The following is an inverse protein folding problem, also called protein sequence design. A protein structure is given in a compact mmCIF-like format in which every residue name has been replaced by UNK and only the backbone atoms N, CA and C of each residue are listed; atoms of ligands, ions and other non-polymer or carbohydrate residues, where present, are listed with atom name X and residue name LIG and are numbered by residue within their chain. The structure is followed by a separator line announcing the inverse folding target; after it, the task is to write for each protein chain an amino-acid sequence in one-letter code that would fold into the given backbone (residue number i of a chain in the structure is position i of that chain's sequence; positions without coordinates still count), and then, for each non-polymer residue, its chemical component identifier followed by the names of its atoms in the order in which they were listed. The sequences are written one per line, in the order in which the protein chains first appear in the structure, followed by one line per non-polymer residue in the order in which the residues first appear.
data_IF_499112477189
#
_entry.id   IF_499112477189
#
_cell.length_a   1.000
_cell.length_b   1.000
_cell.length_c   1.000
_cell.angle_alpha   90.00
_cell.angle_beta   90.00
_cell.angle_gamma   90.00
#
_symmetry.space_group_name_H-M   'P 1'
#
loop_
_entity.id
_entity.type
_entity.pdbx_description
1 polymer ?
#
# COMPACT_ATOMS: atom_id res chain seq x y z
N UNK A 1 -3.15 -20.29 24.02
CA UNK A 1 -1.87 -20.61 23.59
C UNK A 1 -1.41 -21.68 23.22
N UNK A 2 -1.56 -21.80 21.56
CA UNK A 2 -0.97 -23.18 20.62
C UNK A 2 0.61 -22.92 19.77
N UNK A 3 1.37 -23.83 20.14
CA UNK A 3 2.89 -23.19 19.55
C UNK A 3 3.15 -24.80 18.13
N UNK A 4 3.13 -24.07 17.16
CA UNK A 4 3.36 -25.25 15.87
C UNK A 4 5.18 -25.13 15.43
N UNK A 5 5.86 -25.81 15.51
CA UNK A 5 7.07 -25.51 15.27
C UNK A 5 7.84 -26.65 14.24
N UNK A 6 7.86 -26.63 12.88
CA UNK A 6 8.87 -28.20 11.80
C UNK A 6 8.58 -27.71 10.97
N UNK A 7 9.65 -28.67 10.18
CA UNK A 7 10.49 -28.84 9.20
C UNK A 7 9.39 -28.62 8.00
N UNK A 8 8.47 -29.20 8.19
CA UNK A 8 6.91 -29.63 6.71
C UNK A 8 5.69 -30.15 7.69
N UNK A 9 4.50 -29.38 7.55
CA UNK A 9 3.67 -29.36 8.12
C UNK A 9 2.15 -28.69 7.55
N UNK A 10 1.30 -29.06 8.18
CA UNK A 10 -0.18 -28.47 7.97
C UNK A 10 -0.44 -28.44 9.48
N UNK A 11 -1.21 -27.32 9.82
CA UNK A 11 -2.14 -27.01 11.41
C UNK A 11 -3.03 -26.23 10.98
N UNK A 12 -4.06 -26.00 11.83
CA UNK A 12 -5.12 -25.00 12.10
C UNK A 12 -5.33 -24.87 13.38
N UNK A 13 -5.82 -23.71 13.69
CA UNK A 13 -5.76 -23.44 14.99
C UNK A 13 -7.17 -22.72 15.77
N UNK A 14 -7.47 -22.22 16.94
CA UNK A 14 -8.14 -21.28 17.40
C UNK A 14 -8.33 -21.24 18.76
N UNK A 15 -8.49 -19.95 19.31
CA UNK A 15 -8.28 -19.66 20.51
C UNK A 15 -7.53 -18.39 21.39
N UNK A 16 -7.18 -17.97 22.14
CA UNK A 16 -6.49 -16.61 22.68
C UNK A 16 -5.29 -16.57 21.55
N UNK A 17 -4.23 -17.14 21.34
CA UNK A 17 -2.84 -17.42 21.24
C UNK A 17 -2.76 -18.93 20.46
N UNK A 18 -2.23 -17.98 18.72
CA UNK A 18 -1.62 -19.34 17.88
C UNK A 18 -0.44 -18.66 17.15
N UNK A 19 0.93 -19.42 17.35
CA UNK A 19 2.03 -19.26 17.53
C UNK A 19 2.20 -20.59 15.94
N UNK A 20 3.13 -19.70 14.83
CA UNK A 20 3.28 -20.80 13.91
C UNK A 20 4.57 -20.67 13.29
N UNK A 21 5.82 -21.45 13.15
CA UNK A 21 7.13 -21.22 12.47
C UNK A 21 7.44 -22.56 11.80
N UNK A 22 8.52 -22.27 10.88
CA UNK A 22 9.17 -23.02 10.01
C UNK A 22 9.41 -23.32 8.66
N UNK A 23 9.96 -23.86 7.95
CA UNK A 23 10.46 -24.47 6.76
C UNK A 23 9.65 -24.03 5.76
N UNK A 24 8.99 -25.19 5.68
CA UNK A 24 7.51 -25.26 4.30
C UNK A 24 5.94 -25.66 5.16
N UNK A 25 5.17 -24.69 5.44
CA UNK A 25 3.78 -24.66 5.71
C UNK A 25 2.94 -24.47 5.29
N UNK A 26 1.37 -24.93 5.42
CA UNK A 26 0.52 -24.55 4.95
C UNK A 26 -0.19 -24.22 6.79
N UNK A 27 -0.59 -23.06 7.16
CA UNK A 27 -1.50 -22.52 8.65
C UNK A 27 -2.63 -22.16 8.15
N UNK A 28 -4.24 -22.58 9.11
CA UNK A 28 -5.31 -21.48 8.73
C UNK A 28 -5.53 -21.05 10.80
N UNK A 29 -5.71 -19.97 11.28
CA UNK A 29 -5.99 -19.30 12.40
C UNK A 29 -7.43 -18.65 12.54
N UNK A 30 -7.94 -18.75 13.77
CA UNK A 30 -9.24 -17.53 13.99
C UNK A 30 -8.86 -17.57 15.60
N UNK A 31 -7.66 -16.55 16.23
CA UNK A 31 -7.32 -15.94 17.18
C UNK A 31 -7.05 -14.87 17.51
N UNK A 32 -7.37 -14.41 18.55
CA UNK A 32 -7.03 -12.88 19.14
C UNK A 32 -5.81 -12.40 18.66
N UNK A 33 -5.05 -13.18 18.74
CA UNK A 33 -3.50 -13.18 18.17
C UNK A 33 -2.84 -14.39 17.70
N UNK A 34 -2.75 -14.08 16.37
CA UNK A 34 -2.18 -15.25 15.29
C UNK A 34 -0.56 -14.60 14.75
N UNK A 35 0.38 -15.42 15.49
CA UNK A 35 1.48 -15.22 14.41
C UNK A 35 2.09 -16.05 13.51
N UNK A 36 2.73 -15.60 12.30
CA UNK A 36 3.59 -16.82 11.40
C UNK A 36 4.34 -16.41 11.59
N UNK A 37 5.41 -17.08 11.21
CA UNK A 37 6.87 -16.72 10.73
C UNK A 37 7.49 -18.21 9.60
N UNK A 38 8.25 -17.76 8.65
CA UNK A 38 8.72 -19.03 7.99
C UNK A 38 9.86 -18.30 6.73
N UNK A 39 9.83 -19.85 6.28
CA UNK A 39 10.69 -19.47 4.95
C UNK A 39 9.83 -19.80 3.69
N UNK A 40 8.79 -21.04 3.94
CA UNK A 40 8.16 -20.68 2.44
C UNK A 40 6.68 -21.18 2.99
N UNK A 41 6.01 -20.46 3.18
CA UNK A 41 4.43 -20.75 3.61
C UNK A 41 2.71 -20.55 3.46
N UNK A 42 2.28 -20.78 3.08
CA UNK A 42 0.92 -20.39 3.10
C UNK A 42 -0.27 -20.22 4.18
N UNK A 43 -0.14 -19.17 4.82
CA UNK A 43 -1.08 -18.63 6.20
C UNK A 43 -2.75 -17.81 5.75
N UNK A 44 -3.76 -18.47 6.29
CA UNK A 44 -4.72 -17.59 6.39
C UNK A 44 -5.36 -17.45 7.80
N UNK A 45 -5.74 -16.10 8.00
CA UNK A 45 -6.40 -16.18 9.19
C UNK A 45 -7.62 -15.14 9.65
N UNK A 46 -8.12 -14.87 10.56
CA UNK A 46 -8.56 -13.63 11.54
C UNK A 46 -8.23 -13.38 12.73
N UNK A 47 -8.18 -12.01 13.58
CA UNK A 47 -7.99 -11.96 14.30
C UNK A 47 -7.76 -10.72 15.41
N UNK A 48 -7.92 -10.16 16.22
CA UNK A 48 -7.47 -8.53 16.47
C UNK A 48 -6.06 -8.23 16.45
N UNK A 49 -4.99 -9.24 16.21
CA UNK A 49 -3.82 -9.28 15.74
C UNK A 49 -2.87 -10.15 15.04
N UNK A 50 -3.32 -9.77 13.77
CA UNK A 50 -2.57 -11.05 12.95
C UNK A 50 -1.13 -10.55 12.27
N UNK A 51 -0.33 -11.30 12.52
CA UNK A 51 1.50 -11.07 12.20
C UNK A 51 2.15 -12.16 11.20
N UNK A 52 2.34 -11.61 10.17
CA UNK A 52 3.03 -12.21 9.09
C UNK A 52 4.27 -11.98 8.90
N UNK A 53 5.63 -12.68 9.01
CA UNK A 53 6.75 -12.86 8.37
C UNK A 53 7.33 -13.56 7.85
N UNK A 54 8.50 -13.66 6.76
CA UNK A 54 9.19 -14.29 6.09
C UNK A 54 9.53 -14.02 5.01
N UNK A 55 10.59 -15.34 4.28
CA UNK A 55 10.86 -15.21 3.03
C UNK A 55 10.38 -15.10 2.06
N UNK A 56 9.26 -16.35 1.69
CA UNK A 56 8.99 -16.40 0.60
C UNK A 56 7.30 -17.21 0.86
N UNK A 57 6.28 -16.58 0.86
CA UNK A 57 4.78 -16.73 1.35
C UNK A 57 4.16 -16.05 0.58
N UNK A 58 2.79 -16.57 0.43
CA UNK A 58 1.14 -15.76 0.59
C UNK A 58 0.20 -15.68 1.85
N UNK A 59 -0.21 -14.51 2.25
CA UNK A 59 -1.48 -14.35 3.21
C UNK A 59 -2.45 -13.76 2.62
N UNK A 60 -3.93 -14.48 3.71
CA UNK A 60 -5.06 -13.79 3.58
C UNK A 60 -5.17 -13.37 4.76
N UNK A 61 -6.14 -13.13 5.38
CA UNK A 61 -6.88 -12.74 6.54
C UNK A 61 -7.38 -11.13 6.57
N UNK A 62 -7.58 -11.14 7.92
CA UNK A 62 -8.55 -9.98 8.49
C UNK A 62 -8.16 -9.86 10.23
N UNK A 63 -8.30 -8.56 10.30
CA UNK A 63 -7.96 -8.13 11.92
C UNK A 63 -8.23 -6.70 12.04
N UNK A 64 -8.31 -6.26 13.55
CA UNK A 64 -7.92 -5.02 14.04
C UNK A 64 -6.64 -4.26 13.51
N UNK A 65 -5.31 -5.50 13.78
CA UNK A 65 -4.21 -4.68 13.16
C UNK A 65 -3.62 -6.09 12.45
N UNK A 66 -3.81 -6.07 10.99
CA UNK A 66 -3.03 -6.97 10.32
C UNK A 66 -1.42 -6.19 9.36
N UNK A 67 -0.45 -6.83 10.08
CA UNK A 67 0.74 -6.66 9.78
C UNK A 67 1.53 -7.72 8.64
N UNK A 68 2.10 -7.36 7.66
CA UNK A 68 2.74 -8.70 6.88
C UNK A 68 4.22 -7.77 6.54
N UNK A 69 5.50 -8.91 7.29
CA UNK A 69 7.16 -8.21 6.66
C UNK A 69 7.73 -9.38 5.67
N UNK A 70 8.30 -9.30 5.05
CA UNK A 70 9.33 -10.42 4.57
C UNK A 70 9.92 -9.95 2.58
N UNK A 71 10.70 -10.94 2.30
CA UNK A 71 11.09 -10.49 0.88
C UNK A 71 10.61 -10.96 0.08
N UNK A 72 9.83 -12.11 -0.17
CA UNK A 72 9.11 -12.58 -1.65
C UNK A 72 7.58 -12.81 -1.04
N UNK A 73 6.44 -11.95 -1.24
CA UNK A 73 4.72 -12.54 -0.64
C UNK A 73 4.36 -11.54 -1.58
N UNK A 74 2.63 -12.66 -0.92
CA UNK A 74 1.76 -11.73 -1.95
C UNK A 74 0.76 -11.85 -0.65
N UNK A 75 -0.13 -10.69 -0.10
CA UNK A 75 -0.87 -10.44 1.10
C UNK A 75 -2.59 -9.93 0.45
N UNK A 76 -3.11 -10.62 0.91
CA UNK A 76 -4.55 -9.67 0.76
C UNK A 76 -5.25 -9.86 2.14
N UNK A 77 -5.79 -8.88 2.48
CA UNK A 77 -6.84 -8.86 3.53
C UNK A 77 -7.51 -7.62 4.30
N UNK A 78 -8.12 -7.43 5.30
CA UNK A 78 -8.73 -5.74 5.66
C UNK A 78 -8.60 -5.98 7.05
N UNK A 79 -8.15 -4.66 7.59
CA UNK A 79 -8.00 -4.39 9.34
C UNK A 79 -8.61 -2.90 9.43
N UNK A 80 -8.23 -2.91 10.81
CA UNK A 80 -8.88 -1.06 10.99
C UNK A 80 -7.06 -0.28 10.70
N UNK A 81 -6.07 -1.47 10.70
CA UNK A 81 -4.76 -0.48 10.02
C UNK A 81 -4.02 -2.19 9.68
N UNK A 82 -3.95 -2.10 8.81
CA UNK A 82 -3.23 -2.71 7.29
C UNK A 82 -2.34 -2.07 7.32
N UNK A 83 -0.83 -2.72 7.64
CA UNK A 83 0.34 -2.72 7.53
C UNK A 83 1.55 -4.05 6.60
N UNK A 84 1.59 -3.37 5.62
CA UNK A 84 2.46 -4.25 4.94
C UNK A 84 4.06 -3.45 4.32
N UNK A 85 5.28 -4.13 4.63
CA UNK A 85 6.59 -3.78 4.52
C UNK A 85 7.30 -4.88 3.64
N UNK A 86 8.17 -4.76 2.75
CA UNK A 86 9.41 -5.72 2.47
C UNK A 86 10.28 -5.38 1.11
N UNK A 87 10.64 -6.38 0.69
CA UNK A 87 11.77 -6.43 -0.86
C UNK A 87 10.64 -6.21 -1.81
N UNK A 88 10.09 -7.33 -2.32
CA UNK A 88 9.09 -7.51 -3.43
C UNK A 88 8.09 -8.31 -3.26
N UNK A 89 6.75 -7.51 -3.39
CA UNK A 89 5.85 -7.84 -2.93
C UNK A 89 4.25 -7.41 -3.74
N UNK A 90 3.41 -8.08 -3.61
CA UNK A 90 1.96 -7.70 -4.38
C UNK A 90 1.13 -7.83 -2.99
N UNK A 91 0.26 -6.45 -2.68
CA UNK A 91 -0.63 -6.30 -1.65
C UNK A 91 -2.24 -6.16 -2.56
N UNK A 92 -3.14 -6.61 -1.56
CA UNK A 92 -4.51 -5.81 -1.85
C UNK A 92 -5.33 -5.74 -0.78
N UNK A 93 -5.56 -4.63 -0.35
CA UNK A 93 -6.40 -4.51 1.05
C UNK A 93 -7.25 -3.52 1.15
N UNK A 94 -7.66 -3.59 2.23
CA UNK A 94 -8.21 -2.16 2.74
C UNK A 94 -8.32 -1.85 4.30
N UNK A 95 -8.77 -0.82 4.66
CA UNK A 95 -8.48 -0.43 6.29
C UNK A 95 -8.61 1.12 6.81
N UNK A 96 -9.20 1.87 7.45
CA UNK A 96 -9.16 2.84 8.11
C UNK A 96 -7.83 3.83 7.66
N UNK A 97 -6.47 2.71 8.09
CA UNK A 97 -5.18 2.90 8.06
C UNK A 97 -4.80 1.89 7.21
N UNK A 98 -4.30 2.45 6.44
CA UNK A 98 -3.88 1.47 4.94
C UNK A 98 -2.36 1.96 4.50
N UNK A 99 -1.15 0.85 4.85
CA UNK A 99 0.28 2.09 4.66
C UNK A 99 0.89 0.58 4.32
N UNK A 100 1.69 0.97 2.97
CA UNK A 100 2.69 -0.02 2.10
C UNK A 100 3.54 0.44 2.10
N UNK A 101 4.75 -0.03 2.40
CA UNK A 101 6.55 0.39 1.99
C UNK A 101 6.95 -0.52 1.77
N UNK A 102 8.27 -0.23 0.75
CA UNK A 102 9.15 -1.28 0.25
C UNK A 102 10.15 -1.20 -0.85
N UNK A 103 10.80 -1.91 -1.54
CA UNK A 103 11.77 -1.63 -2.93
C UNK A 103 10.78 -1.71 -3.67
N UNK A 104 9.95 -2.88 -4.20
CA UNK A 104 9.84 -3.76 -5.28
C UNK A 104 8.49 -4.01 -5.32
N UNK A 105 6.93 -2.97 -5.47
CA UNK A 105 5.62 -3.45 -5.27
C UNK A 105 4.89 -3.26 -6.01
N UNK A 106 3.62 -3.78 -5.69
CA UNK A 106 2.56 -3.41 -6.17
C UNK A 106 1.61 -3.51 -5.82
N UNK A 107 0.44 -2.15 -5.26
CA UNK A 107 -0.70 -2.54 -4.19
C UNK A 107 -1.74 -1.71 -4.86
N UNK A 108 -2.86 -2.66 -4.04
CA UNK A 108 -4.24 -1.81 -4.65
C UNK A 108 -4.96 -2.18 -3.36
N UNK A 109 -5.53 -1.08 -2.70
CA UNK A 109 -6.08 -0.84 -1.99
C UNK A 109 -7.38 0.53 -1.93
N UNK A 110 -8.05 0.58 -0.34
CA UNK A 110 -8.23 1.95 0.08
C UNK A 110 -8.57 2.26 1.59
N UNK A 111 -8.79 3.56 2.16
CA UNK A 111 -8.81 3.41 3.29
C UNK A 111 -9.09 4.77 3.78
N UNK A 112 -9.65 5.19 4.70
CA UNK A 112 -9.97 6.61 4.88
C UNK A 112 -8.29 7.59 4.81
N UNK A 113 -7.00 6.76 5.27
CA UNK A 113 -5.80 7.45 4.98
C UNK A 113 -5.08 5.62 4.36
N UNK A 114 -4.35 6.15 3.08
CA UNK A 114 -4.13 5.36 2.40
C UNK A 114 -3.04 6.22 2.39
N UNK A 115 -1.33 5.03 2.73
CA UNK A 115 0.00 6.12 2.47
C UNK A 115 0.46 4.62 1.84
N UNK A 116 1.28 5.38 0.73
CA UNK A 116 2.32 3.91 -0.40
C UNK A 116 3.98 5.03 -0.36
N UNK A 117 4.99 4.47 0.02
CA UNK A 117 6.29 4.58 0.07
C UNK A 117 7.06 3.59 -0.58
N UNK A 118 8.24 3.71 -1.01
CA UNK A 118 9.08 2.98 -1.82
C UNK A 118 9.94 3.76 -3.19
N UNK A 119 10.59 2.71 -3.16
CA UNK A 119 11.83 3.17 -4.18
C UNK A 119 11.42 2.55 -6.32
N UNK A 120 10.77 1.29 -6.49
CA UNK A 120 9.60 1.02 -7.72
C UNK A 120 8.81 0.54 -7.43
N UNK A 121 7.42 1.16 -7.67
CA UNK A 121 5.77 0.70 -7.34
C UNK A 121 4.87 1.18 -8.44
N UNK A 122 3.96 0.57 -8.05
CA UNK A 122 2.84 0.47 -8.95
C UNK A 122 1.85 0.29 -7.18
N UNK A 123 0.89 1.79 -7.53
CA UNK A 123 -0.36 1.95 -6.61
C UNK A 123 -1.17 2.35 -7.03
N UNK A 124 -2.73 1.55 -7.10
CA UNK A 124 -4.26 2.08 -7.17
C UNK A 124 -4.82 1.82 -5.77
N UNK A 125 -5.52 2.84 -5.69
CA UNK A 125 -6.26 3.26 -4.34
C UNK A 125 -7.05 4.21 -4.27
N UNK A 126 -8.05 4.75 -2.95
CA UNK A 126 -8.51 5.79 -2.69
C UNK A 126 -9.00 5.95 -1.45
N UNK A 127 -9.08 7.22 -0.87
CA UNK A 127 -8.92 7.20 0.31
C UNK A 127 -9.45 8.76 0.68
N UNK A 128 -9.99 9.16 1.89
CA UNK A 128 -9.87 10.60 1.92
C UNK A 128 -8.63 11.54 1.81
N UNK A 129 -7.92 11.21 2.60
CA UNK A 129 -6.33 11.32 2.38
C UNK A 129 -5.41 10.46 1.72
N UNK A 130 -4.94 10.85 0.35
CA UNK A 130 -4.34 9.81 -0.58
C UNK A 130 -3.16 10.52 -0.16
N UNK A 131 -1.95 9.36 -0.16
CA UNK A 131 -0.94 9.71 -0.10
C UNK A 131 0.58 9.03 -0.81
N UNK A 132 1.41 9.21 -1.79
CA UNK A 132 2.74 8.53 -2.33
C UNK A 132 3.68 9.31 -2.58
N UNK A 133 4.59 8.52 -1.94
CA UNK A 133 6.42 9.26 -1.99
C UNK A 133 7.03 8.38 -2.58
N UNK A 134 8.32 8.43 -3.66
CA UNK A 134 9.00 7.33 -3.61
C UNK A 134 10.26 8.03 -4.72
N UNK A 135 10.51 6.96 -5.13
CA UNK A 135 11.82 7.00 -6.32
C UNK A 135 11.57 7.42 -7.63
N UNK A 136 10.80 5.74 -8.38
CA UNK A 136 10.06 5.55 -9.32
C UNK A 136 8.93 4.76 -9.00
N UNK A 137 7.49 5.49 -9.92
CA UNK A 137 6.58 4.95 -9.71
C UNK A 137 5.39 5.07 -10.75
N UNK A 138 4.08 4.52 -10.54
CA UNK A 138 2.69 4.84 -10.78
C UNK A 138 1.82 4.45 -10.50
N UNK A 139 0.88 5.94 -9.92
CA UNK A 139 -0.35 5.60 -9.44
C UNK A 139 -0.90 6.16 -9.83
N UNK A 140 -2.65 5.45 -9.58
CA UNK A 140 -3.84 5.83 -9.56
C UNK A 140 -4.61 6.02 -8.40
N UNK A 141 -5.29 7.35 -8.08
CA UNK A 141 -6.36 7.45 -6.98
C UNK A 141 -7.43 8.11 -7.29
N UNK A 142 -7.86 7.94 -6.13
CA UNK A 142 -8.88 9.55 -5.47
C UNK A 142 -8.74 9.62 -3.78
N UNK A 143 -9.16 10.74 -3.72
CA UNK A 143 -9.22 11.12 -2.58
C UNK A 143 -9.61 12.62 -2.41
N UNK A 144 -10.12 12.83 -0.94
CA UNK A 144 -10.69 14.50 -1.02
C UNK A 144 -9.32 15.30 -0.61
N UNK A 145 -7.94 14.20 -0.45
CA UNK A 145 -7.02 14.70 -0.16
C UNK A 145 -5.70 13.69 -0.83
N UNK A 146 -5.29 14.34 -2.37
CA UNK A 146 -4.84 13.57 -3.28
C UNK A 146 -3.21 14.24 -3.27
N UNK A 147 -2.18 13.77 -2.47
CA UNK A 147 -0.92 14.50 -2.68
C UNK A 147 -0.22 13.25 -3.39
N UNK A 148 1.13 13.74 -3.91
CA UNK A 148 2.33 13.03 -4.56
C UNK A 148 2.97 13.67 -5.03
N UNK A 149 4.12 13.09 -4.07
CA UNK A 149 5.89 13.48 -4.49
C UNK A 149 6.74 12.50 -4.32
N UNK A 150 8.02 12.93 -5.80
CA UNK A 150 9.20 11.85 -5.86
C UNK A 150 9.94 12.45 -6.97
N UNK A 151 10.83 11.42 -7.40
CA UNK A 151 12.09 12.01 -8.43
C UNK A 151 11.37 11.68 -10.11
N UNK A 152 11.00 10.12 -9.91
CA UNK A 152 10.02 9.95 -11.21
C UNK A 152 9.01 9.31 -11.41
N UNK A 153 8.33 9.76 -11.86
CA UNK A 153 6.40 9.10 -11.50
C UNK A 153 5.73 9.66 -12.60
N UNK A 154 4.78 8.74 -12.95
CA UNK A 154 3.27 8.81 -13.48
C UNK A 154 2.03 8.78 -12.29
N UNK A 155 1.28 10.03 -12.38
CA UNK A 155 0.12 9.66 -11.77
C UNK A 155 -0.86 10.50 -12.09
N UNK A 156 -2.18 9.33 -11.80
CA UNK A 156 -3.19 10.22 -12.19
C UNK A 156 -4.56 10.17 -10.90
N UNK A 157 -5.28 11.15 -10.90
CA UNK A 157 -6.34 10.87 -10.17
C UNK A 157 -7.18 12.33 -9.77
N UNK A 158 -7.96 12.51 -8.86
CA UNK A 158 -8.60 13.29 -8.89
C UNK A 158 -9.10 13.28 -6.90
N UNK A 159 -9.07 15.33 -6.89
CA UNK A 159 -9.84 15.29 -5.33
C UNK A 159 -10.02 16.55 -5.16
N UNK A 160 -10.51 17.10 -3.94
CA UNK A 160 -10.84 18.18 -3.92
C UNK A 160 -9.58 19.15 -3.76
N UNK A 161 -8.99 18.55 -3.19
CA UNK A 161 -6.87 19.22 -3.28
C UNK A 161 -6.27 17.89 -3.90
N UNK A 162 -5.54 18.57 -5.02
CA UNK A 162 -4.96 18.11 -5.39
C UNK A 162 -3.57 18.39 -5.96
N UNK A 163 -2.54 17.98 -5.00
CA UNK A 163 -1.45 18.12 -5.18
C UNK A 163 -0.09 17.18 -5.43
N UNK A 164 0.71 17.79 -6.37
CA UNK A 164 1.69 17.05 -7.10
C UNK A 164 3.39 17.88 -7.03
N UNK A 165 4.52 17.45 -6.52
CA UNK A 165 5.06 17.49 -6.36
C UNK A 165 6.42 16.73 -7.05
N UNK A 166 7.60 17.00 -7.48
CA UNK A 166 8.44 16.18 -8.08
C UNK A 166 9.74 17.24 -8.92
N UNK A 167 10.75 15.87 -9.36
CA UNK A 167 12.26 16.19 -10.22
C UNK A 167 11.49 16.00 -11.66
N UNK A 168 10.83 14.45 -11.97
CA UNK A 168 10.39 14.38 -13.44
C UNK A 168 9.19 13.57 -13.58
N UNK A 169 8.34 14.01 -13.96
CA UNK A 169 6.69 13.35 -13.55
C UNK A 169 5.83 13.99 -14.93
N UNK A 170 5.01 12.95 -14.71
CA UNK A 170 3.87 13.78 -15.61
C UNK A 170 2.64 12.94 -14.64
N UNK A 171 1.20 13.92 -14.94
CA UNK A 171 -0.05 13.82 -13.74
C UNK A 171 -0.73 14.05 -14.84
N UNK A 172 -2.15 13.67 -14.41
CA UNK A 172 -3.09 13.82 -14.91
C UNK A 172 -4.15 13.58 -13.92
N UNK A 173 -4.81 14.99 -13.73
CA UNK A 173 -6.26 14.80 -12.86
C UNK A 173 -6.92 16.02 -12.83
N UNK A 174 -7.50 16.37 -11.52
CA UNK A 174 -8.52 17.07 -11.50
C UNK A 174 -9.07 17.27 -10.18
N UNK A 175 -9.19 18.60 -9.17
CA UNK A 175 -9.85 19.21 -8.22
C UNK A 175 -10.50 20.22 -7.91
N UNK A 176 -10.75 20.35 -6.95
CA UNK A 176 -11.03 22.55 -7.01
C UNK A 176 -9.92 22.89 -6.70
N UNK A 177 -9.15 22.89 -5.88
CA UNK A 177 -7.50 22.75 -5.67
C UNK A 177 -6.76 21.88 -6.69
N UNK A 178 -6.22 22.64 -7.50
CA UNK A 178 -5.30 21.97 -8.78
C UNK A 178 -3.93 22.46 -8.44
N UNK A 179 -2.81 21.83 -8.00
CA UNK A 179 -1.64 22.05 -7.87
C UNK A 179 -0.40 21.19 -8.23
N UNK A 180 0.41 21.94 -9.28
CA UNK A 180 1.66 21.24 -9.46
C UNK A 180 2.89 22.04 -9.33
N UNK A 181 3.90 21.20 -8.71
CA UNK A 181 5.24 21.94 -8.88
C UNK A 181 6.80 20.95 -8.99
N UNK A 182 7.48 21.65 -9.67
CA UNK A 182 8.92 20.52 -10.27
C UNK A 182 9.58 21.32 -10.87
N UNK A 183 10.90 20.18 -11.44
CA UNK A 183 11.14 20.62 -12.20
C UNK A 183 11.26 20.50 -13.51
N UNK A 184 11.18 19.22 -14.02
CA UNK A 184 10.28 18.63 -15.65
C UNK A 184 9.67 17.76 -15.37
N UNK A 185 8.02 18.68 -15.65
CA UNK A 185 7.26 18.09 -15.73
C UNK A 185 6.27 18.23 -17.24
N UNK A 186 4.97 17.60 -17.19
CA UNK A 186 3.44 17.70 -18.27
C UNK A 186 2.81 17.49 -17.23
N UNK A 187 1.91 18.14 -17.34
CA UNK A 187 0.36 18.40 -16.69
C UNK A 187 -0.98 18.60 -17.27
N UNK A 188 -1.53 17.29 -16.95
CA UNK A 188 -2.84 17.84 -17.69
C UNK A 188 -3.93 18.09 -16.64
N UNK A 189 -5.09 19.18 -16.40
CA UNK A 189 -5.93 18.54 -15.52
C UNK A 189 -7.12 19.97 -15.46
N UNK A 190 -7.96 19.84 -14.25
CA UNK A 190 -8.82 20.85 -14.37
C UNK A 190 -9.11 21.11 -12.66
N UNK A 191 -9.44 22.51 -11.99
CA UNK A 191 -10.10 22.93 -10.92
C UNK A 191 -10.18 24.40 -10.88
N UNK A 192 -11.12 24.38 -9.69
CA UNK A 192 -11.46 25.77 -10.09
C UNK A 192 -10.15 26.94 -9.64
N UNK A 193 -9.46 26.61 -8.67
CA UNK A 193 -8.41 27.03 -8.77
C UNK A 193 -6.83 26.24 -9.03
N UNK A 194 -6.31 26.47 -10.32
CA UNK A 194 -5.35 25.35 -11.65
C UNK A 194 -4.09 26.20 -11.06
N UNK A 195 -2.90 26.03 -10.44
CA UNK A 195 -1.63 26.72 -10.09
C UNK A 195 -0.49 25.51 -10.64
N UNK A 196 0.65 26.46 -11.55
CA UNK A 196 1.52 25.42 -11.79
C UNK A 196 2.98 26.20 -12.05
N UNK A 197 3.55 25.71 -11.39
CA UNK A 197 5.13 26.51 -11.47
C UNK A 197 5.97 25.86 -11.48
N UNK A 198 7.56 26.07 -11.83
CA UNK A 198 8.86 25.09 -12.55
C UNK A 198 9.09 25.52 -13.06
N UNK A 199 10.79 24.70 -13.38
CA UNK A 199 11.39 25.42 -14.51
C UNK A 199 11.05 24.65 -15.95
N UNK A 200 10.61 23.61 -16.23
CA UNK A 200 10.70 23.09 -17.05
C UNK A 200 9.61 22.19 -17.70
N UNK A 201 8.00 23.03 -18.07
CA UNK A 201 6.97 22.04 -18.13
C UNK A 201 6.11 22.04 -18.99
N UNK A 202 5.40 21.61 -19.68
CA UNK A 202 4.53 21.59 -20.63
C UNK A 202 2.55 21.28 -19.86
N UNK A 203 1.43 22.14 -20.17
CA UNK A 203 0.87 22.46 -19.20
C UNK A 203 -0.50 22.29 -20.48
N UNK A 204 -1.63 21.44 -20.05
CA UNK A 204 -2.83 21.42 -20.70
C UNK A 204 -3.97 21.52 -19.50
N UNK A 205 -4.77 22.21 -19.27
CA UNK A 205 -6.42 22.73 -18.35
C UNK A 205 -6.50 24.24 -18.04
N UNK A 206 -7.64 23.98 -17.53
CA UNK A 206 -8.33 24.79 -16.86
C UNK A 206 -8.70 25.32 -15.82
N UNK A 207 -8.44 26.52 -15.13
CA UNK A 207 -9.45 26.86 -13.66
C UNK A 207 -10.53 27.88 -14.25
N UNK A 208 -11.23 28.14 -13.74
CA UNK A 208 -12.48 29.00 -13.61
C UNK A 208 -12.31 30.37 -13.22
#
# INVERSE_FOLDING_TARGET
MFLVCGDRFTTSGSGDLFLVCGDRFTTSGSDDLFLVRGYRFTTSGSGDLFLVCGDRFTTSGSGDLFLVCGDRFTTSGSGDLFLVCGDRFTTSGSGDLFLVCGDRFTTSGSGDLFLVCGDRFTTSGSGDLFLVCGYRFTTSGSGDLFLVCGDRFTTSGSGDLFLVCGDRFTTSGSGDLFLVCGDRFTTSGSGDLFLVCGDRFTTSGSGD
#
